data_IF_004242601484
#
_entry.id   IF_004242601484
#
_cell.length_a   1.000
_cell.length_b   1.000
_cell.length_c   1.000
_cell.angle_alpha   90.00
_cell.angle_beta   90.00
_cell.angle_gamma   90.00
#
_symmetry.space_group_name_H-M   'P 1'
#
loop_
_entity.id
_entity.type
_entity.pdbx_description
1 polymer ?
#
# COMPACT_ATOMS: atom_id res chain seq x y z
N UNK A 1 -6.88 10.11 14.00
CA UNK A 1 -5.42 10.55 13.44
C UNK A 1 -5.23 11.44 12.21
N UNK A 2 -5.01 12.14 12.22
CA UNK A 2 -4.39 12.64 10.45
C UNK A 2 -3.35 11.61 10.12
N UNK A 3 -3.40 11.21 8.67
CA UNK A 3 -2.60 11.21 8.01
C UNK A 3 -1.52 11.31 8.13
N UNK A 4 -1.24 12.42 8.36
CA UNK A 4 0.63 12.73 8.85
C UNK A 4 1.14 11.86 10.04
N UNK A 5 0.12 12.31 11.45
CA UNK A 5 0.57 11.00 12.25
C UNK A 5 0.34 9.85 11.89
N UNK A 6 -0.41 9.29 11.58
CA UNK A 6 0.06 8.26 11.28
C UNK A 6 1.43 7.56 10.48
N UNK A 7 1.83 8.14 9.62
CA UNK A 7 3.27 7.49 9.04
C UNK A 7 4.29 8.10 9.92
N UNK A 8 4.05 9.20 10.69
CA UNK A 8 5.37 9.41 11.71
C UNK A 8 5.21 8.54 12.85
N UNK A 9 4.28 8.17 13.31
CA UNK A 9 4.51 7.03 14.26
C UNK A 9 4.66 5.68 13.65
N UNK A 10 4.03 5.30 12.18
CA UNK A 10 4.45 3.89 11.64
C UNK A 10 6.26 3.68 11.60
N UNK A 11 6.84 5.48 11.28
CA UNK A 11 8.10 5.00 11.34
C UNK A 11 8.60 5.01 12.44
N UNK A 12 8.18 5.73 14.06
CA UNK A 12 8.88 5.12 15.36
C UNK A 12 8.84 4.41 16.05
N UNK A 13 7.40 3.45 15.48
CA UNK A 13 7.34 2.13 15.88
C UNK A 13 8.12 1.02 14.67
N UNK A 14 8.40 1.36 13.48
CA UNK A 14 9.28 0.74 12.83
C UNK A 14 10.81 0.87 12.68
N UNK A 15 11.78 2.05 13.65
CA UNK A 15 12.59 2.23 13.60
C UNK A 15 13.59 1.45 14.26
N UNK A 16 12.92 0.57 15.60
CA UNK A 16 13.39 0.04 16.48
C UNK A 16 13.32 -1.35 16.00
N UNK A 17 13.05 -2.01 14.68
CA UNK A 17 12.63 -3.35 14.08
C UNK A 17 14.45 -3.54 12.56
N UNK A 18 13.96 -1.76 12.28
CA UNK A 18 14.93 -1.32 10.75
C UNK A 18 16.61 -1.42 11.74
N UNK A 19 16.74 -1.20 12.97
CA UNK A 19 17.96 -0.78 13.19
C UNK A 19 19.14 -2.05 12.73
N UNK A 20 18.30 -2.48 13.58
CA UNK A 20 19.37 -4.02 13.36
C UNK A 20 19.59 -4.48 11.95
N UNK A 21 19.20 -4.66 10.51
CA UNK A 21 19.65 -4.90 9.68
C UNK A 21 20.21 -3.86 9.04
N UNK A 22 20.05 -2.61 9.41
CA UNK A 22 20.46 -1.40 8.84
C UNK A 22 22.14 -1.30 9.25
N UNK A 23 22.41 -1.78 10.42
CA UNK A 23 23.81 -1.65 11.23
C UNK A 23 24.37 -2.45 10.90
N UNK A 24 23.67 -3.70 10.20
CA UNK A 24 24.30 -5.23 10.14
C UNK A 24 24.78 -4.88 8.59
N UNK A 25 24.69 -4.28 7.78
CA UNK A 25 24.65 -3.71 6.44
C UNK A 25 25.66 -2.67 6.49
N UNK A 26 25.03 -1.93 7.41
CA UNK A 26 26.32 -0.30 7.83
C UNK A 26 28.16 -1.02 7.96
N UNK A 27 27.91 -2.48 8.98
CA UNK A 27 28.95 -3.07 9.25
C UNK A 27 30.02 -3.61 8.24
N UNK A 28 29.04 -4.47 7.48
CA UNK A 28 29.25 -4.98 6.06
C UNK A 28 29.86 -4.10 5.32
N UNK A 29 29.84 -2.33 5.01
CA UNK A 29 29.55 -2.13 3.97
C UNK A 29 30.91 -1.50 3.82
N UNK A 30 31.97 -1.85 2.96
CA UNK A 30 33.34 -1.24 2.79
C UNK A 30 33.98 0.00 2.11
N UNK A 31 34.38 1.40 2.73
CA UNK A 31 34.12 2.23 1.73
C UNK A 31 33.12 3.66 1.92
N UNK A 32 33.64 4.56 1.22
CA UNK A 32 32.36 5.85 1.50
C UNK A 32 31.54 5.57 0.18
N UNK A 33 30.22 5.70 0.90
CA UNK A 33 28.93 6.42 0.12
C UNK A 33 29.08 7.71 -0.42
N UNK A 34 28.93 7.54 -2.10
CA UNK A 34 28.57 8.78 -2.96
C UNK A 34 27.91 9.44 -2.24
N UNK A 35 28.10 11.13 -2.64
CA UNK A 35 27.50 11.86 -2.73
C UNK A 35 26.26 11.75 -3.18
N UNK A 36 25.92 11.40 -4.62
CA UNK A 36 24.82 11.21 -5.46
C UNK A 36 23.81 9.88 -4.88
N UNK A 37 24.31 8.76 -3.78
CA UNK A 37 23.82 7.98 -3.32
C UNK A 37 22.93 8.69 -2.15
N UNK A 38 23.60 9.31 -1.20
CA UNK A 38 22.70 10.36 -0.26
C UNK A 38 21.91 11.30 -0.84
N UNK A 39 22.07 11.63 -1.96
CA UNK A 39 20.85 12.40 -2.58
C UNK A 39 19.73 11.86 -3.42
N UNK A 40 20.05 10.57 -3.96
CA UNK A 40 18.99 9.38 -4.33
C UNK A 40 18.11 9.08 -3.06
N UNK A 41 18.88 9.12 -1.97
CA UNK A 41 18.30 7.94 -0.65
C UNK A 41 17.66 9.35 0.07
N UNK A 42 17.91 10.89 0.04
CA UNK A 42 16.98 11.86 0.73
C UNK A 42 15.62 11.83 -0.31
N UNK A 43 16.08 11.85 -1.71
CA UNK A 43 14.77 12.35 -3.02
C UNK A 43 13.94 10.87 -2.52
N UNK A 44 14.41 10.08 -2.06
CA UNK A 44 13.21 8.59 -2.61
C UNK A 44 12.58 8.63 -0.62
N UNK A 45 13.20 8.84 0.03
CA UNK A 45 12.80 9.02 1.77
C UNK A 45 12.01 10.09 1.94
N UNK A 46 12.26 11.58 1.68
CA UNK A 46 11.49 12.33 1.83
C UNK A 46 10.40 12.97 1.04
N UNK A 47 10.50 12.71 -0.82
CA UNK A 47 9.79 13.31 -1.50
C UNK A 47 8.54 11.71 -2.09
N UNK A 48 9.89 10.90 -2.35
CA UNK A 48 8.68 9.44 -2.91
C UNK A 48 7.61 9.18 -2.05
N UNK A 49 8.20 8.92 -0.67
CA UNK A 49 7.77 8.25 0.66
C UNK A 49 7.39 8.69 1.16
N UNK A 50 8.08 9.75 2.05
CA UNK A 50 7.19 10.66 3.24
C UNK A 50 6.13 11.31 2.83
N UNK A 51 6.02 12.15 1.55
CA UNK A 51 5.61 13.20 1.10
C UNK A 51 4.09 12.75 0.58
N UNK A 52 4.60 11.27 -0.25
CA UNK A 52 3.56 11.30 -1.00
C UNK A 52 2.21 10.14 -0.33
N UNK A 53 2.77 9.82 1.19
CA UNK A 53 2.12 9.03 1.97
C UNK A 53 0.54 10.60 2.80
N UNK A 54 1.35 11.82 2.20
CA UNK A 54 0.55 12.78 2.29
C UNK A 54 -0.71 12.87 1.22
N UNK A 55 -0.41 12.28 0.14
CA UNK A 55 -1.54 12.96 -1.12
C UNK A 55 -2.12 11.19 -0.91
N UNK A 56 -1.49 10.24 -0.70
CA UNK A 56 -2.00 8.84 -0.80
C UNK A 56 -3.13 8.92 0.54
N UNK A 57 -2.94 9.44 1.87
CA UNK A 57 -3.83 9.22 2.77
C UNK A 57 -5.05 10.62 2.58
N UNK A 58 -5.02 11.31 2.21
CA UNK A 58 -5.74 12.04 1.02
C UNK A 58 -7.01 11.12 0.29
N UNK A 59 -6.11 10.91 -0.18
CA UNK A 59 -6.47 9.69 -1.81
C UNK A 59 -7.57 8.75 -0.77
N UNK A 60 -7.14 8.34 0.16
CA UNK A 60 -7.81 6.95 1.31
C UNK A 60 -8.63 7.86 1.76
N UNK A 61 -8.83 8.91 1.84
CA UNK A 61 -9.80 9.72 2.92
C UNK A 61 -11.08 10.24 1.89
N UNK A 62 -10.56 10.42 0.64
CA UNK A 62 -11.60 10.83 -0.12
C UNK A 62 -12.27 9.54 -1.12
N UNK A 63 -11.33 8.72 -1.27
CA UNK A 63 -11.95 7.89 -2.14
C UNK A 63 -12.29 6.35 -1.47
N UNK A 64 -12.31 6.36 -0.39
CA UNK A 64 -12.56 5.39 0.63
C UNK A 64 -11.27 3.94 0.65
N UNK A 65 -11.19 3.60 2.00
CA UNK A 65 -9.63 2.66 1.57
C UNK A 65 -9.88 1.16 0.60
N UNK A 66 -11.09 0.63 1.38
CA UNK A 66 -11.74 -0.09 0.57
C UNK A 66 -11.88 0.00 -1.15
N UNK A 67 -12.20 0.85 -1.78
CA UNK A 67 -12.26 1.11 -3.22
C UNK A 67 -10.79 1.33 -3.67
N UNK A 68 -9.86 1.97 -2.82
CA UNK A 68 -9.10 2.33 -3.20
C UNK A 68 -7.94 1.25 -3.31
N UNK A 69 -8.09 0.72 -2.05
CA UNK A 69 -7.06 -0.72 -2.00
C UNK A 69 -7.25 -1.72 -3.42
N UNK A 70 -8.37 -1.91 -3.86
CA UNK A 70 -9.02 -2.67 -5.24
C UNK A 70 -8.07 -1.92 -6.27
N UNK A 71 -7.90 -0.75 -6.53
CA UNK A 71 -7.64 0.11 -7.78
C UNK A 71 -5.84 -0.28 -7.17
N UNK A 72 -5.33 -0.57 -6.21
CA UNK A 72 -4.05 -0.80 -5.72
C UNK A 72 -3.52 -2.27 -6.58
N UNK A 73 -4.69 -3.40 -6.86
CA UNK A 73 -4.58 -4.52 -7.15
C UNK A 73 -4.48 -4.14 -8.75
N UNK A 74 -4.87 -3.52 -9.58
CA UNK A 74 -4.29 -2.71 -10.50
C UNK A 74 -3.33 -2.59 -11.36
N UNK A 75 -2.51 -1.58 -9.76
CA UNK A 75 -1.31 -1.14 -10.00
C UNK A 75 0.04 -2.20 -10.87
N UNK A 76 -0.20 -3.79 -9.98
CA UNK A 76 1.26 -4.21 -10.31
C UNK A 76 0.94 -4.70 -11.97
N UNK A 77 -0.66 -5.05 -12.45
CA UNK A 77 -0.64 -5.28 -13.71
C UNK A 77 -0.02 -4.16 -14.60
N UNK A 78 -0.29 -2.60 -14.52
CA UNK A 78 0.80 -1.32 -15.10
C UNK A 78 1.56 -1.33 -14.76
N UNK A 79 2.50 -1.65 -13.72
CA UNK A 79 3.38 -1.73 -13.16
C UNK A 79 4.30 -2.35 -14.66
N UNK A 80 3.92 -4.00 -14.95
CA UNK A 80 4.68 -4.94 -15.24
C UNK A 80 4.14 -4.25 -16.92
N UNK A 81 3.32 -4.11 -17.57
CA UNK A 81 2.72 -3.58 -18.70
C UNK A 81 3.54 -2.27 -18.97
N UNK A 82 4.01 -1.20 -18.67
CA UNK A 82 4.87 -0.35 -18.50
C UNK A 82 5.91 -0.37 -18.52
N UNK A 83 6.88 -1.64 -17.36
CA UNK A 83 7.58 -2.10 -18.09
C UNK A 83 8.44 -2.43 -18.91
N UNK A 84 7.38 -3.40 -19.57
CA UNK A 84 7.59 -3.97 -20.88
C UNK A 84 7.56 -2.99 -22.19
N UNK A 85 6.43 -1.97 -22.02
CA UNK A 85 6.21 -0.75 -23.11
C UNK A 85 7.56 0.41 -22.78
N UNK A 86 8.15 0.71 -22.04
CA UNK A 86 8.88 1.93 -21.78
C UNK A 86 10.52 1.00 -21.61
N UNK A 87 10.64 -0.32 -21.20
CA UNK A 87 11.84 -0.32 -21.08
C UNK A 87 12.02 -1.72 -21.27
N UNK A 88 11.58 -1.65 -22.87
CA UNK A 88 11.73 -2.98 -23.00
C UNK A 88 11.77 -4.37 -22.37
N UNK A 89 11.55 -4.43 -21.09
CA UNK A 89 11.68 -5.51 -20.64
C UNK A 89 11.01 -7.35 -21.13
N UNK A 90 11.66 -8.22 -21.70
CA UNK A 90 11.08 -9.28 -22.36
C UNK A 90 10.34 -9.92 -21.07
N UNK A 91 9.43 -9.66 -20.89
CA UNK A 91 7.86 -10.37 -20.08
C UNK A 91 7.75 -12.08 -20.61
N UNK A 92 7.97 -12.64 -20.45
CA UNK A 92 7.90 -14.04 -20.12
C UNK A 92 6.68 -14.34 -20.55
N UNK A 93 5.40 -15.25 -21.35
CA UNK A 93 4.61 -15.28 -21.86
C UNK A 93 4.08 -16.32 -20.43
N UNK A 94 4.67 -17.14 -19.42
CA UNK A 94 3.89 -17.32 -18.25
C UNK A 94 3.51 -16.56 -17.75
N UNK A 95 4.35 -15.47 -17.36
CA UNK A 95 4.19 -14.51 -16.36
C UNK A 95 3.03 -13.49 -16.94
N UNK A 96 2.43 -13.34 -18.28
CA UNK A 96 1.17 -13.16 -18.75
C UNK A 96 -0.25 -13.95 -18.30
N UNK A 97 0.54 -15.04 -18.41
CA UNK A 97 -0.47 -16.90 -17.85
C UNK A 97 -0.64 -16.12 -16.14
N UNK A 98 0.04 -16.05 -15.93
CA UNK A 98 -0.41 -15.63 -14.04
C UNK A 98 -1.27 -14.43 -13.97
N UNK A 99 -0.52 -13.43 -14.41
CA UNK A 99 -1.23 -12.26 -14.36
C UNK A 99 -2.57 -12.15 -14.56
N UNK A 100 -3.21 -12.60 -16.08
CA UNK A 100 -4.78 -13.42 -16.37
C UNK A 100 -5.08 -14.03 -14.90
N UNK A 101 -4.84 -15.02 -14.58
CA UNK A 101 -4.83 -16.12 -13.43
C UNK A 101 -5.30 -15.22 -12.18
N UNK A 102 -4.43 -14.54 -11.98
CA UNK A 102 -4.31 -13.55 -10.41
C UNK A 102 -5.89 -12.69 -11.08
N UNK A 103 -5.96 -11.73 -12.12
CA UNK A 103 -7.04 -11.19 -12.28
C UNK A 103 -8.03 -11.79 -11.93
N UNK A 104 -8.34 -13.23 -12.27
CA UNK A 104 -9.51 -13.86 -12.63
C UNK A 104 -9.36 -13.91 -10.56
N UNK A 105 -8.36 -14.70 -10.32
CA UNK A 105 -8.85 -15.21 -8.17
C UNK A 105 -9.15 -13.51 -7.99
N UNK A 106 -8.96 -12.56 -8.06
CA UNK A 106 -9.12 -11.29 -7.73
C UNK A 106 -10.83 -10.77 -8.03
N UNK A 107 -11.00 -11.38 -9.21
CA UNK A 107 -12.51 -10.77 -9.53
C UNK A 107 -13.47 -11.49 -8.83
N UNK A 108 -12.88 -13.08 -9.25
CA UNK A 108 -14.11 -14.13 -8.29
C UNK A 108 -13.85 -13.63 -6.60
N UNK A 109 -12.91 -13.62 -5.99
CA UNK A 109 -12.88 -12.97 -4.70
C UNK A 109 -13.69 -11.72 -4.19
N UNK A 110 -13.53 -10.84 -5.26
CA UNK A 110 -14.48 -9.41 -5.15
C UNK A 110 -16.24 -9.97 -4.94
N UNK A 111 -16.53 -10.91 -6.06
CA UNK A 111 -17.70 -11.43 -5.96
C UNK A 111 -18.40 -11.91 -5.07
N UNK A 112 -17.80 -12.51 -3.76
CA UNK A 112 -18.07 -13.20 -2.86
C UNK A 112 -17.76 -12.23 -1.32
N UNK A 113 -17.67 -11.27 -1.54
CA UNK A 113 -17.62 -10.69 -0.67
C UNK A 113 -18.62 -10.34 0.43
N UNK A 114 -19.03 -10.47 1.74
CA UNK A 114 -19.89 -10.66 2.50
C UNK A 114 -20.90 -9.70 2.76
N UNK A 115 -21.55 -9.72 2.85
CA UNK A 115 -22.47 -7.98 2.90
C UNK A 115 -22.83 -8.08 4.26
N UNK A 116 -22.48 -6.35 4.69
CA UNK A 116 -23.13 -6.40 6.11
C UNK A 116 -24.17 -6.45 6.54
N UNK A 117 -24.43 -7.24 7.89
CA UNK A 117 -25.94 -7.65 8.77
C UNK A 117 -26.22 -6.36 8.37
N UNK A 118 -27.77 -6.22 8.00
CA UNK A 118 -28.97 -5.06 8.40
C UNK A 118 -29.12 -4.88 9.62
N UNK A 119 -28.35 -3.89 9.87
CA UNK A 119 -28.69 -3.62 11.65
C UNK A 119 -30.44 -3.66 11.86
N UNK A 120 -30.74 -4.61 12.92
CA UNK A 120 -31.93 -4.96 13.48
C UNK A 120 -32.47 -3.57 14.06
N UNK A 121 -33.63 -3.41 13.82
CA UNK A 121 -34.38 -1.80 14.01
C UNK A 121 -34.61 -2.12 15.16
N UNK A 122 -34.61 -1.55 16.38
CA UNK A 122 -34.44 -1.86 18.10
C UNK A 122 -36.40 -1.56 17.99
N UNK A 123 -36.46 -2.78 18.40
CA UNK A 123 -38.28 -2.30 18.56
C UNK A 123 -39.10 -1.24 19.28
N UNK A 124 -39.71 -1.11 18.90
CA UNK A 124 -40.69 0.33 19.62
C UNK A 124 -40.76 -0.43 21.78
N UNK A 125 -40.12 0.84 22.32
CA UNK A 125 -40.63 0.63 24.12
C UNK A 125 -41.74 0.39 23.65
N UNK A 126 -42.32 -0.73 25.27
CA UNK A 126 -43.29 -0.99 25.05
C UNK A 126 -44.25 0.14 25.97
N UNK A 127 -45.50 0.54 26.01
CA UNK A 127 -45.91 1.61 26.77
C UNK A 127 -45.90 1.14 28.43
N UNK A 128 -45.16 2.30 29.36
CA UNK A 128 -44.98 2.01 30.85
C UNK A 128 -46.82 2.34 31.38
N UNK A 129 -46.84 0.79 32.07
CA UNK A 129 -48.48 1.22 32.49
C UNK A 129 -48.39 2.34 33.54
N UNK A 130 -49.37 2.80 33.59
CA UNK A 130 -49.99 4.37 34.41
C UNK A 130 -49.86 3.73 35.81
#
# INVERSE_FOLDING_TARGET
MGGWQVICWALVLSTPLLIGPVWYLAAQHQGAISMRTWWAFGYVALFSQFLGFFAWYAGLAMGGIARVSQIQLLQIFFTIAFSALFFGEQVQPITWVFAVGVILTVVLGRKTAVRPATPLSTPPASPQPR
#
